data_IF_279143494993
#
_entry.id   IF_279143494993
#
_cell.length_a   1.000
_cell.length_b   1.000
_cell.length_c   1.000
_cell.angle_alpha   90.00
_cell.angle_beta   90.00
_cell.angle_gamma   90.00
#
_symmetry.space_group_name_H-M   'P 1'
#
loop_
_entity.id
_entity.type
_entity.pdbx_description
1 polymer ?
#
# COMPACT_ATOMS: atom_id res chain seq x y z
N UNK A 1 -58.82 -31.14 14.14
CA UNK A 1 -57.49 -30.34 13.84
C UNK A 1 -56.65 -30.52 13.82
N UNK A 2 -55.54 -30.06 12.48
CA UNK A 2 -54.40 -30.67 12.73
C UNK A 2 -53.72 -29.29 13.87
N UNK A 3 -52.70 -30.53 15.07
CA UNK A 3 -52.27 -29.76 15.82
C UNK A 3 -50.78 -28.86 14.83
N UNK A 4 -50.14 -27.60 15.56
CA UNK A 4 -49.31 -27.22 14.99
C UNK A 4 -47.79 -27.97 15.61
N UNK A 5 -46.78 -27.84 14.73
CA UNK A 5 -45.41 -28.45 14.91
C UNK A 5 -45.72 -29.96 15.42
N UNK A 6 -46.84 -30.41 14.87
CA UNK A 6 -46.68 -32.23 15.30
C UNK A 6 -45.92 -32.84 14.96
N UNK A 7 -45.52 -33.08 13.93
CA UNK A 7 -44.71 -33.58 13.43
C UNK A 7 -42.81 -33.68 14.59
N UNK A 8 -42.38 -32.43 14.41
CA UNK A 8 -41.30 -32.11 15.76
C UNK A 8 -41.74 -32.17 16.84
N UNK A 9 -42.83 -32.41 17.26
CA UNK A 9 -43.06 -32.56 18.60
C UNK A 9 -43.07 -34.04 19.11
N UNK A 10 -43.66 -34.66 18.02
CA UNK A 10 -43.47 -35.95 18.36
C UNK A 10 -42.02 -36.55 18.15
N UNK A 11 -41.33 -36.02 17.58
CA UNK A 11 -39.78 -36.69 17.18
C UNK A 11 -38.82 -36.56 18.85
N UNK A 12 -39.22 -34.86 19.11
CA UNK A 12 -38.65 -34.34 20.48
C UNK A 12 -39.24 -35.15 21.87
N UNK A 13 -40.64 -35.24 22.03
CA UNK A 13 -40.95 -35.69 23.21
C UNK A 13 -41.23 -36.61 23.35
N UNK A 14 -40.26 -37.55 22.62
CA UNK A 14 -39.69 -39.36 22.84
C UNK A 14 -38.41 -39.44 23.51
N UNK A 15 -38.12 -38.01 23.45
CA UNK A 15 -36.82 -38.15 24.11
C UNK A 15 -36.69 -37.77 25.69
N UNK A 16 -35.88 -38.06 26.82
CA UNK A 16 -35.47 -38.08 27.97
C UNK A 16 -35.45 -36.79 28.42
N UNK A 17 -34.89 -36.07 27.80
CA UNK A 17 -34.73 -34.54 27.63
C UNK A 17 -35.67 -33.58 27.68
N UNK A 18 -36.58 -33.87 26.79
CA UNK A 18 -37.81 -33.14 26.42
C UNK A 18 -38.58 -32.84 27.66
N UNK A 19 -39.13 -34.25 28.49
CA UNK A 19 -39.90 -33.88 29.78
C UNK A 19 -39.12 -33.67 31.02
N UNK A 20 -37.77 -33.16 31.31
CA UNK A 20 -37.13 -32.61 32.14
C UNK A 20 -36.66 -31.42 31.68
N UNK A 21 -36.77 -30.51 30.82
CA UNK A 21 -35.81 -29.90 30.36
C UNK A 21 -37.30 -28.26 30.25
N UNK A 22 -38.53 -28.55 29.64
CA UNK A 22 -39.30 -27.70 29.54
C UNK A 22 -40.01 -26.56 29.97
N UNK A 23 -40.52 -25.28 29.90
CA UNK A 23 -41.50 -24.86 31.24
C UNK A 23 -42.68 -25.20 30.54
N UNK A 24 -43.37 -25.37 31.71
CA UNK A 24 -45.03 -25.95 31.09
C UNK A 24 -45.42 -24.45 31.45
N UNK A 25 -46.25 -24.50 29.58
CA UNK A 25 -47.26 -23.31 29.59
C UNK A 25 -48.79 -23.39 29.37
N UNK A 26 -49.24 -22.30 29.84
CA UNK A 26 -50.98 -22.67 29.56
C UNK A 26 -51.21 -21.98 28.58
N UNK A 27 -52.34 -21.87 27.74
CA UNK A 27 -52.99 -21.14 26.85
C UNK A 27 -53.47 -19.80 27.42
N UNK A 28 -52.62 -18.90 26.32
CA UNK A 28 -52.66 -17.34 26.92
C UNK A 28 -51.28 -16.78 27.17
N UNK A 29 -50.10 -18.07 27.96
CA UNK A 29 -49.04 -17.79 28.00
C UNK A 29 -48.21 -16.97 27.29
N UNK A 30 -48.04 -17.23 25.60
CA UNK A 30 -47.32 -16.96 24.63
C UNK A 30 -48.14 -16.17 23.07
N UNK A 31 -47.98 -14.74 23.65
CA UNK A 31 -48.33 -14.22 22.25
C UNK A 31 -47.82 -14.51 21.04
N UNK A 32 -47.68 -14.74 19.44
CA UNK A 32 -47.35 -14.72 18.68
C UNK A 32 -47.45 -13.76 17.14
N UNK A 33 -46.56 -13.69 16.73
CA UNK A 33 -46.37 -13.01 15.44
C UNK A 33 -46.23 -14.19 14.24
N UNK A 34 -46.69 -13.64 13.31
CA UNK A 34 -46.42 -14.80 11.97
C UNK A 34 -46.67 -13.67 10.78
N UNK A 35 -45.23 -14.28 9.66
CA UNK A 35 -45.22 -13.92 8.62
C UNK A 35 -44.30 -14.93 7.86
N UNK A 36 -44.91 -14.59 6.05
CA UNK A 36 -44.17 -15.57 5.21
C UNK A 36 -43.22 -14.77 4.34
N UNK A 37 -42.38 -15.69 4.26
CA UNK A 37 -41.36 -15.23 3.22
C UNK A 37 -41.59 -15.57 1.88
N UNK A 38 -41.17 -15.41 0.86
CA UNK A 38 -40.65 -15.70 -0.46
C UNK A 38 -40.73 -16.78 -0.64
N UNK A 39 -40.05 -18.04 -0.50
CA UNK A 39 -40.20 -19.54 -0.17
C UNK A 39 -41.54 -19.58 0.09
N UNK A 40 -42.27 -19.26 1.01
CA UNK A 40 -43.55 -19.83 1.67
C UNK A 40 -43.41 -20.61 2.55
N UNK A 41 -42.31 -20.11 3.43
CA UNK A 41 -41.59 -20.63 4.39
C UNK A 41 -42.91 -19.84 5.79
N UNK A 42 -43.55 -20.27 6.64
CA UNK A 42 -43.59 -19.56 7.66
C UNK A 42 -42.98 -19.01 8.83
N UNK A 43 -42.71 -17.64 9.45
CA UNK A 43 -41.98 -17.15 10.21
C UNK A 43 -43.24 -17.22 11.76
N UNK A 44 -42.47 -17.76 12.49
CA UNK A 44 -43.75 -17.87 13.95
C UNK A 44 -42.56 -17.32 15.32
N UNK A 45 -43.28 -16.00 15.61
CA UNK A 45 -42.37 -15.62 16.94
C UNK A 45 -43.29 -15.56 17.82
N UNK A 46 -42.34 -16.29 18.62
CA UNK A 46 -43.47 -15.97 19.76
C UNK A 46 -43.12 -15.05 21.27
N UNK A 47 -43.96 -14.40 21.91
CA UNK A 47 -42.98 -13.73 23.15
C UNK A 47 -43.80 -13.77 24.13
N UNK A 48 -43.43 -13.75 25.53
CA UNK A 48 -44.28 -13.92 27.21
C UNK A 48 -44.93 -12.99 27.12
N UNK A 49 -46.39 -13.54 27.80
CA UNK A 49 -47.03 -12.24 28.46
C UNK A 49 -46.58 -11.90 29.62
N UNK A 50 -46.29 -10.75 30.23
CA UNK A 50 -46.17 -9.74 31.08
C UNK A 50 -45.73 -11.05 32.04
N UNK A 51 -47.17 -12.04 32.58
CA UNK A 51 -46.70 -12.74 33.59
C UNK A 51 -45.89 -13.69 33.30
N UNK A 52 -45.42 -14.28 32.58
CA UNK A 52 -44.33 -15.34 32.29
C UNK A 52 -43.40 -14.95 31.91
N UNK A 53 -42.82 -13.52 31.52
CA UNK A 53 -41.44 -12.70 31.39
C UNK A 53 -40.37 -12.80 32.02
N UNK A 54 -40.96 -13.43 32.97
CA UNK A 54 -39.86 -13.58 34.54
C UNK A 54 -39.33 -15.02 34.02
N UNK A 55 -39.63 -16.11 33.85
CA UNK A 55 -39.25 -17.46 33.61
C UNK A 55 -39.26 -18.01 31.58
N UNK A 56 -39.21 -17.05 31.04
CA UNK A 56 -38.79 -17.34 29.77
C UNK A 56 -38.09 -16.34 29.08
N UNK A 57 -37.80 -16.64 27.88
CA UNK A 57 -37.07 -15.87 26.94
C UNK A 57 -37.99 -14.73 26.47
N UNK A 58 -36.78 -13.59 25.90
CA UNK A 58 -37.77 -12.18 24.97
C UNK A 58 -38.25 -12.89 24.25
N UNK A 59 -38.00 -13.46 23.40
CA UNK A 59 -38.85 -14.61 21.87
C UNK A 59 -38.05 -15.54 21.89
N UNK A 60 -38.99 -16.20 21.29
CA UNK A 60 -38.74 -17.39 19.99
C UNK A 60 -38.74 -17.21 18.63
N UNK A 61 -38.22 -17.76 17.84
CA UNK A 61 -38.56 -17.71 16.61
C UNK A 61 -38.36 -18.73 15.93
N UNK A 62 -39.37 -19.61 15.52
CA UNK A 62 -39.28 -20.53 14.72
C UNK A 62 -39.80 -20.51 13.24
N UNK A 63 -39.04 -21.20 12.17
CA UNK A 63 -39.51 -21.12 10.90
C UNK A 63 -39.76 -22.22 10.35
N UNK A 64 -40.79 -22.47 9.43
CA UNK A 64 -41.74 -23.35 9.48
C UNK A 64 -42.12 -23.57 8.00
N UNK A 65 -42.00 -25.13 7.47
CA UNK A 65 -41.92 -25.36 5.69
C UNK A 65 -43.39 -26.01 6.28
N UNK A 66 -44.90 -25.24 5.89
CA UNK A 66 -46.11 -25.64 5.41
C UNK A 66 -46.30 -27.21 4.64
N UNK A 67 -45.14 -27.01 3.53
CA UNK A 67 -45.36 -28.50 2.66
C UNK A 67 -45.23 -29.42 3.20
N UNK A 68 -43.62 -29.48 3.45
CA UNK A 68 -43.06 -30.35 4.42
C UNK A 68 -43.94 -30.69 5.92
N UNK A 69 -44.71 -29.63 6.67
CA UNK A 69 -45.24 -29.50 8.15
C UNK A 69 -43.96 -29.59 8.93
N UNK A 70 -42.74 -29.61 9.07
CA UNK A 70 -41.52 -29.37 9.90
C UNK A 70 -41.29 -28.05 9.50
N UNK A 71 -40.71 -28.01 11.10
CA UNK A 71 -39.93 -27.07 11.79
C UNK A 71 -38.47 -27.26 10.73
N UNK A 72 -38.07 -25.80 10.04
CA UNK A 72 -36.51 -25.63 9.29
C UNK A 72 -35.53 -25.43 10.23
N UNK A 73 -35.73 -24.39 11.01
CA UNK A 73 -34.96 -23.65 11.71
C UNK A 73 -35.77 -23.37 13.15
N UNK A 74 -34.62 -22.38 14.07
CA UNK A 74 -35.20 -22.23 15.04
C UNK A 74 -34.27 -21.18 15.76
N UNK A 75 -34.54 -20.00 16.47
CA UNK A 75 -33.39 -18.86 16.82
C UNK A 75 -34.17 -18.36 18.44
N UNK A 76 -33.62 -18.41 19.56
CA UNK A 76 -33.89 -18.49 21.09
C UNK A 76 -32.91 -17.20 21.53
N UNK A 77 -33.57 -15.94 21.49
CA UNK A 77 -33.34 -14.60 22.11
C UNK A 77 -31.97 -14.78 23.44
N UNK A 78 -32.11 -16.05 23.79
CA UNK A 78 -31.08 -15.88 24.99
C UNK A 78 -30.17 -17.13 24.87
N UNK A 79 -31.10 -18.47 23.70
CA UNK A 79 -30.39 -19.79 23.95
C UNK A 79 -29.22 -20.02 22.08
N UNK A 80 -29.81 -19.18 21.40
CA UNK A 80 -29.56 -19.03 19.73
C UNK A 80 -30.63 -20.37 19.65
N UNK A 81 -29.72 -20.71 18.29
CA UNK A 81 -30.47 -22.09 18.18
C UNK A 81 -30.17 -23.68 18.63
N UNK A 82 -29.45 -23.56 19.48
CA UNK A 82 -29.51 -24.69 20.11
C UNK A 82 -30.65 -25.99 20.07
N UNK A 83 -30.85 -26.94 19.57
CA UNK A 83 -31.71 -28.25 19.88
C UNK A 83 -31.85 -28.25 21.00
N UNK A 84 -30.99 -28.00 22.38
CA UNK A 84 -31.84 -28.36 23.67
C UNK A 84 -32.06 -27.32 24.39
N UNK A 85 -32.54 -26.30 23.42
CA UNK A 85 -33.00 -24.77 24.08
C UNK A 85 -34.17 -25.39 24.45
N UNK A 86 -34.43 -24.76 26.41
CA UNK A 86 -35.51 -25.15 27.37
C UNK A 86 -36.84 -24.02 26.39
N UNK A 87 -36.52 -23.36 25.90
CA UNK A 87 -37.28 -22.48 25.56
C UNK A 87 -38.10 -22.83 23.91
N UNK A 88 -37.52 -23.30 23.34
CA UNK A 88 -37.57 -23.77 21.81
C UNK A 88 -38.51 -25.20 22.20
N UNK A 89 -38.05 -25.86 23.15
CA UNK A 89 -38.75 -27.08 23.53
C UNK A 89 -40.25 -27.00 24.43
N UNK A 90 -40.03 -25.66 24.84
CA UNK A 90 -41.58 -25.40 25.65
C UNK A 90 -42.68 -24.91 24.22
N UNK A 91 -42.41 -23.98 23.74
CA UNK A 91 -43.23 -23.55 22.43
C UNK A 91 -43.36 -24.30 21.87
N UNK A 92 -42.55 -25.48 21.57
CA UNK A 92 -42.96 -26.89 20.50
C UNK A 92 -44.60 -27.66 21.47
N UNK A 93 -43.75 -27.79 22.60
CA UNK A 93 -45.09 -28.45 23.39
C UNK A 93 -46.18 -27.25 23.24
N UNK A 94 -46.31 -26.43 23.94
CA UNK A 94 -47.48 -25.17 23.85
C UNK A 94 -47.70 -25.03 22.14
N UNK A 95 -47.74 -24.93 21.45
CA UNK A 95 -47.81 -24.90 19.61
C UNK A 95 -48.33 -26.24 19.61
N UNK A 96 -48.12 -27.41 19.81
CA UNK A 96 -49.22 -28.18 19.70
C UNK A 96 -50.26 -29.04 20.51
N UNK A 97 -50.33 -27.88 21.73
CA UNK A 97 -51.29 -28.10 22.65
C UNK A 97 -52.30 -27.39 22.48
N UNK A 98 -52.29 -26.27 22.32
CA UNK A 98 -52.84 -24.85 22.11
C UNK A 98 -52.90 -23.90 20.79
N UNK A 99 -52.02 -24.73 19.71
CA UNK A 99 -52.13 -23.98 18.54
C UNK A 99 -52.75 -24.76 18.05
N UNK A 100 -53.50 -24.51 16.93
CA UNK A 100 -54.37 -25.31 15.32
C UNK A 100 -53.60 -25.18 14.71
N UNK A 101 -53.17 -25.78 13.26
CA UNK A 101 -52.86 -25.36 11.59
C UNK A 101 -53.33 -24.30 11.41
N UNK A 102 -54.88 -24.07 11.55
CA UNK A 102 -55.84 -22.73 11.22
C UNK A 102 -55.47 -22.10 11.22
N UNK A 103 -54.13 -21.34 12.05
CA UNK A 103 -53.36 -20.36 12.12
C UNK A 103 -52.72 -20.25 10.93
N UNK A 104 -52.39 -21.05 10.00
CA UNK A 104 -51.59 -20.76 9.09
C UNK A 104 -52.52 -20.37 7.34
N UNK A 105 -53.91 -20.58 7.96
CA UNK A 105 -54.81 -20.66 6.64
C UNK A 105 -55.19 -19.26 7.12
N UNK A 106 -54.73 -18.24 8.21
CA UNK A 106 -54.84 -17.03 8.10
C UNK A 106 -54.40 -16.08 7.31
N UNK A 107 -54.79 -14.49 7.02
CA UNK A 107 -53.69 -13.99 5.88
C UNK A 107 -52.69 -13.52 7.13
N UNK A 108 -51.25 -13.78 6.53
CA UNK A 108 -49.94 -13.47 7.36
C UNK A 108 -49.70 -11.87 6.64
N UNK A 109 -48.74 -11.42 7.39
CA UNK A 109 -48.32 -10.51 6.64
C UNK A 109 -46.80 -10.97 6.16
N UNK A 110 -46.98 -10.55 4.58
CA UNK A 110 -45.82 -11.33 3.41
C UNK A 110 -44.58 -10.45 3.79
N UNK A 111 -43.48 -11.40 3.91
CA UNK A 111 -42.30 -10.95 3.87
C UNK A 111 -41.00 -11.03 3.05
N UNK A 112 -39.90 -9.99 2.08
CA UNK A 112 -39.18 -10.84 1.78
C UNK A 112 -37.72 -10.55 1.91
N UNK A 113 -37.24 -11.00 2.24
CA UNK A 113 -35.94 -11.32 2.99
C UNK A 113 -34.66 -11.86 1.75
N UNK A 114 -34.84 -11.20 0.65
CA UNK A 114 -33.58 -11.41 -0.34
C UNK A 114 -32.64 -10.89 0.33
N UNK A 115 -31.38 -11.69 0.13
CA UNK A 115 -29.68 -11.01 0.28
C UNK A 115 -29.17 -10.35 -0.62
N UNK A 116 -29.80 -10.11 -2.28
CA UNK A 116 -29.51 -9.72 -3.33
C UNK A 116 -28.07 -8.32 -3.13
N UNK A 117 -28.20 -7.76 -1.65
CA UNK A 117 -27.43 -6.26 -1.30
C UNK A 117 -25.97 -6.90 -0.50
N UNK A 118 -25.42 -6.11 -0.90
CA UNK A 118 -23.98 -6.39 0.08
C UNK A 118 -24.01 -6.33 1.40
N UNK A 119 -25.22 -5.77 1.77
CA UNK A 119 -25.32 -4.99 3.23
C UNK A 119 -26.59 -4.93 3.00
N UNK A 120 -27.10 -5.17 4.50
CA UNK A 120 -28.36 -4.71 5.19
C UNK A 120 -28.37 -3.09 4.91
N UNK A 121 -29.68 -3.02 4.90
CA UNK A 121 -30.33 -1.32 4.80
C UNK A 121 -29.89 -0.53 5.77
N UNK A 122 -29.95 -1.24 7.49
CA UNK A 122 -29.10 -0.69 8.40
C UNK A 122 -27.63 -0.41 8.19
N UNK A 123 -26.90 -1.05 7.90
CA UNK A 123 -26.08 -1.10 7.54
C UNK A 123 -25.49 0.08 6.24
N UNK A 124 -26.34 0.26 5.54
CA UNK A 124 -26.16 1.00 4.18
C UNK A 124 -26.21 2.44 4.81
N UNK A 125 -27.11 2.81 5.66
CA UNK A 125 -27.58 4.16 6.27
C UNK A 125 -26.59 4.46 7.39
N UNK A 126 -25.74 3.88 8.04
CA UNK A 126 -24.76 3.95 9.17
C UNK A 126 -23.29 4.57 8.29
N UNK A 127 -23.33 2.95 7.09
CA UNK A 127 -22.42 3.55 6.04
C UNK A 127 -22.32 4.56 5.24
N UNK A 128 -23.51 5.42 4.87
CA UNK A 128 -23.18 6.55 3.97
C UNK A 128 -22.45 7.65 4.80
N UNK A 129 -22.71 7.95 6.10
CA UNK A 129 -21.78 8.87 6.33
C UNK A 129 -20.37 8.58 7.64
N UNK A 130 -20.25 7.35 7.38
CA UNK A 130 -19.13 6.64 8.27
C UNK A 130 -17.54 7.44 7.48
N UNK A 131 -16.69 7.55 8.11
CA UNK A 131 -15.81 7.54 7.87
C UNK A 131 -14.31 7.88 8.77
N UNK A 132 -13.59 7.78 8.85
CA UNK A 132 -12.34 7.78 9.65
C UNK A 132 -12.09 9.28 10.19
N UNK A 133 -11.82 9.77 11.55
CA UNK A 133 -11.21 11.09 11.37
C UNK A 133 -9.61 11.00 11.81
N UNK A 134 -9.02 11.64 11.21
CA UNK A 134 -7.71 12.20 11.84
C UNK A 134 -7.12 13.19 12.45
N UNK A 135 -6.29 12.73 13.71
CA UNK A 135 -6.44 13.91 14.56
C UNK A 135 -4.02 14.53 14.75
N UNK A 136 -4.05 15.50 14.92
CA UNK A 136 -2.87 15.51 15.31
C UNK A 136 -1.99 15.71 14.08
N UNK A 137 -2.33 15.47 12.64
CA UNK A 137 -1.82 15.29 11.45
C UNK A 137 -0.49 17.02 11.30
N UNK A 138 -0.78 17.35 11.50
CA UNK A 138 -0.55 19.36 11.42
C UNK A 138 1.13 19.13 12.72
N UNK A 139 0.58 18.86 13.82
CA UNK A 139 1.22 19.22 15.21
C UNK A 139 2.79 18.46 14.95
N UNK A 140 3.80 18.98 14.63
CA UNK A 140 5.06 18.52 15.02
C UNK A 140 5.38 18.05 16.35
N UNK A 141 4.71 18.86 17.27
CA UNK A 141 5.21 18.06 18.55
C UNK A 141 4.48 16.78 19.27
N UNK A 142 3.89 16.04 18.44
CA UNK A 142 3.21 15.29 18.53
C UNK A 142 3.87 13.93 17.75
N UNK A 143 4.45 12.50 18.36
CA UNK A 143 5.04 11.95 17.17
C UNK A 143 4.32 10.94 17.01
N UNK A 144 2.87 11.03 17.13
CA UNK A 144 1.15 9.98 16.33
C UNK A 144 0.28 10.69 15.97
N UNK A 145 -0.17 10.18 14.63
CA UNK A 145 -1.62 10.59 14.54
C UNK A 145 -2.84 9.67 15.72
N UNK A 146 -3.79 10.47 15.44
CA UNK A 146 -5.43 9.68 16.22
C UNK A 146 -5.94 9.42 14.65
N UNK A 147 -6.48 8.24 14.19
CA UNK A 147 -7.58 7.88 13.88
C UNK A 147 -8.56 7.50 14.50
N UNK A 148 -9.85 8.42 14.45
CA UNK A 148 -11.23 8.14 15.41
C UNK A 148 -11.95 7.07 14.11
N UNK A 149 -12.68 6.30 15.06
CA UNK A 149 -14.02 5.47 14.56
C UNK A 149 -15.44 5.85 15.12
N UNK A 150 -15.27 6.92 15.62
CA UNK A 150 -16.46 7.35 16.54
C UNK A 150 -18.27 7.53 15.35
N UNK A 151 -17.58 7.59 13.76
CA UNK A 151 -18.88 8.02 13.32
C UNK A 151 -19.09 6.70 12.48
N UNK A 152 -18.86 5.36 13.10
CA UNK A 152 -19.22 4.05 12.67
C UNK A 152 -20.56 3.83 13.68
N UNK A 153 -21.11 4.81 13.86
CA UNK A 153 -22.31 4.48 15.16
C UNK A 153 -22.18 3.08 15.79
N UNK A 154 -23.00 2.30 15.65
CA UNK A 154 -23.27 0.88 16.37
C UNK A 154 -21.95 0.14 15.78
N UNK A 155 -21.28 0.13 14.98
CA UNK A 155 -20.31 -0.37 14.07
C UNK A 155 -19.08 -0.46 15.23
N UNK A 156 -18.71 -1.70 15.98
CA UNK A 156 -17.56 -1.90 16.85
C UNK A 156 -16.23 -2.46 15.53
N UNK A 157 -15.53 -1.21 14.84
CA UNK A 157 -14.61 -1.39 14.35
C UNK A 157 -13.58 -2.46 14.96
N UNK A 158 -12.98 -2.00 15.89
CA UNK A 158 -12.14 -3.01 16.66
C UNK A 158 -12.88 -4.84 16.57
N UNK A 159 -13.87 -5.13 16.92
CA UNK A 159 -14.67 -6.30 16.67
C UNK A 159 -14.32 -7.01 15.01
N UNK A 160 -15.59 -5.90 14.27
CA UNK A 160 -15.30 -6.26 12.95
C UNK A 160 -13.59 -6.76 12.07
N UNK A 161 -12.49 -5.89 12.64
CA UNK A 161 -11.34 -6.36 12.78
C UNK A 161 -10.67 -7.79 12.72
N UNK A 162 -11.11 -8.15 14.12
CA UNK A 162 -11.23 -9.60 14.27
C UNK A 162 -11.81 -10.66 13.87
N UNK A 163 -12.66 -10.04 13.76
CA UNK A 163 -13.64 -10.94 12.87
C UNK A 163 -13.55 -11.54 11.38
N UNK A 164 -12.41 -10.32 10.69
CA UNK A 164 -11.65 -10.61 9.67
C UNK A 164 -10.83 -11.36 9.64
N UNK A 165 -9.90 -10.89 10.98
CA UNK A 165 -8.59 -11.72 11.48
C UNK A 165 -8.95 -13.24 12.10
N UNK A 166 -10.13 -13.94 11.93
CA UNK A 166 -10.13 -14.97 12.48
C UNK A 166 -9.94 -15.35 14.02
N UNK A 167 -9.36 -14.18 14.62
CA UNK A 167 -9.01 -13.99 15.77
C UNK A 167 -10.30 -13.98 16.98
N UNK A 168 -10.51 -14.58 17.72
CA UNK A 168 -11.67 -14.59 18.50
C UNK A 168 -12.40 -15.37 19.18
N UNK A 169 -12.90 -15.70 20.42
CA UNK A 169 -13.83 -16.06 20.79
C UNK A 169 -14.83 -15.19 20.90
N UNK A 170 -15.75 -15.28 19.68
CA UNK A 170 -17.40 -14.40 19.12
C UNK A 170 -18.21 -14.98 19.78
N UNK A 171 -19.39 -14.36 20.18
CA UNK A 171 -20.29 -14.64 20.32
C UNK A 171 -21.39 -14.81 19.26
N UNK A 172 -21.87 -15.77 18.98
CA UNK A 172 -22.19 -16.42 17.57
C UNK A 172 -23.16 -15.16 16.96
N UNK A 173 -24.02 -14.40 17.92
CA UNK A 173 -24.60 -13.04 17.29
C UNK A 173 -23.99 -12.09 16.07
N UNK A 174 -23.19 -11.55 16.75
CA UNK A 174 -22.55 -10.86 16.19
C UNK A 174 -21.24 -11.49 14.96
N UNK A 175 -21.34 -12.54 14.78
CA UNK A 175 -20.56 -13.10 13.83
C UNK A 175 -21.16 -13.08 12.68
N UNK A 176 -22.70 -13.72 13.12
CA UNK A 176 -23.53 -13.91 11.00
C UNK A 176 -24.01 -12.35 11.45
N UNK A 177 -23.80 -11.11 11.97
CA UNK A 177 -24.17 -9.83 11.54
C UNK A 177 -23.22 -9.38 10.76
N UNK A 178 -21.75 -9.00 10.98
CA UNK A 178 -21.07 -8.92 10.62
C UNK A 178 -20.17 -10.02 9.07
N UNK A 179 -20.56 -11.31 9.14
CA UNK A 179 -20.68 -12.15 7.94
C UNK A 179 -21.33 -11.28 6.48
N UNK A 180 -22.26 -10.95 7.43
CA UNK A 180 -23.54 -10.64 6.18
C UNK A 180 -23.29 -9.28 5.60
N UNK A 181 -22.38 -8.35 6.65
CA UNK A 181 -22.40 -6.88 5.86
C UNK A 181 -20.77 -6.55 5.75
N UNK A 182 -20.03 -7.28 5.63
CA UNK A 182 -19.10 -7.32 6.21
C UNK A 182 -18.17 -6.88 4.56
N UNK A 183 -19.03 -7.04 2.97
CA UNK A 183 -18.55 -6.64 2.11
C UNK A 183 -19.29 -5.54 1.74
N UNK A 184 -19.96 -4.82 2.71
CA UNK A 184 -20.00 -3.17 2.52
C UNK A 184 -18.83 -2.52 2.60
N UNK A 185 -18.08 -2.86 3.26
CA UNK A 185 -16.74 -1.93 2.97
C UNK A 185 -15.73 -2.46 1.53
N UNK A 186 -15.29 -1.78 0.62
CA UNK A 186 -14.31 -1.97 0.15
C UNK A 186 -12.71 -2.59 0.42
N UNK A 187 -12.68 -3.88 -0.42
CA UNK A 187 -11.60 -4.25 0.00
C UNK A 187 -10.34 -3.16 0.26
N UNK A 188 -9.90 -2.22 -0.25
CA UNK A 188 -9.12 -1.31 -0.44
C UNK A 188 -9.48 -0.28 1.73
N UNK A 189 -11.04 -0.04 2.00
CA UNK A 189 -11.14 -0.22 3.38
C UNK A 189 -10.64 -0.62 4.44
N UNK A 190 -10.87 -2.22 4.05
CA UNK A 190 -10.73 -3.44 5.03
C UNK A 190 -9.61 -3.49 5.37
N UNK A 191 -8.59 -3.74 3.91
CA UNK A 191 -7.27 -3.32 4.24
C UNK A 191 -6.37 -2.52 4.77
N UNK A 192 -6.79 -1.20 4.59
CA UNK A 192 -6.47 0.06 5.55
C UNK A 192 -6.94 -0.04 6.51
N UNK A 193 -8.04 -0.63 7.48
CA UNK A 193 -8.16 -0.86 8.65
C UNK A 193 -7.69 -2.44 9.59
N UNK A 194 -7.62 -3.00 9.22
CA UNK A 194 -6.44 -4.40 9.08
C UNK A 194 -5.19 -3.55 9.40
N UNK A 195 -4.89 -2.91 8.33
CA UNK A 195 -3.24 -2.33 8.46
C UNK A 195 -2.97 -1.72 9.56
N UNK A 196 -3.80 -0.51 10.23
CA UNK A 196 -4.15 0.26 10.99
C UNK A 196 -3.88 -0.12 12.43
N UNK A 197 -4.70 -1.04 12.31
CA UNK A 197 -4.73 -1.94 13.95
C UNK A 197 -3.53 -3.18 13.88
N UNK A 198 -3.07 -3.59 12.72
CA UNK A 198 -1.87 -4.02 13.37
C UNK A 198 -0.73 -3.48 13.41
N UNK A 199 -0.41 -1.97 13.21
CA UNK A 199 0.56 -1.42 13.25
C UNK A 199 0.35 -0.32 14.37
N UNK A 200 -0.92 -0.28 15.04
CA UNK A 200 -1.38 0.44 16.31
C UNK A 200 -0.24 0.58 17.44
N UNK A 201 -0.26 1.73 17.75
CA UNK A 201 1.02 2.53 18.41
C UNK A 201 0.32 2.16 19.75
N UNK A 202 -1.47 2.70 19.86
CA UNK A 202 -2.09 2.45 20.89
C UNK A 202 -3.80 2.88 20.42
N UNK A 203 -4.91 1.81 21.49
CA UNK A 203 -6.17 1.71 20.96
C UNK A 203 -6.19 1.95 22.44
N UNK A 204 -7.59 3.02 22.07
CA UNK A 204 -8.95 3.30 23.03
C UNK A 204 -10.49 2.70 22.84
N UNK A 205 -10.53 2.03 22.94
CA UNK A 205 -12.32 1.68 22.67
C UNK A 205 -13.25 2.55 23.42
N UNK A 206 -12.77 3.38 24.67
CA UNK A 206 -13.23 4.18 25.55
C UNK A 206 -13.84 5.48 24.48
N UNK A 207 -12.63 5.78 23.97
CA UNK A 207 -12.48 7.08 23.38
C UNK A 207 -12.75 6.81 21.50
N UNK A 208 -12.95 5.25 21.23
CA UNK A 208 -13.17 5.33 19.79
C UNK A 208 -11.91 5.76 19.19
N UNK A 209 -10.70 5.35 19.36
CA UNK A 209 -9.36 5.62 18.38
C UNK A 209 -8.32 4.58 18.62
N UNK A 210 -7.75 4.77 17.23
CA UNK A 210 -6.59 4.22 17.02
C UNK A 210 -5.16 5.10 17.11
N UNK A 211 -4.15 4.72 17.18
CA UNK A 211 -2.98 5.91 17.19
C UNK A 211 -2.07 5.27 16.73
N UNK A 212 -1.37 6.19 15.54
CA UNK A 212 -0.54 5.23 14.43
C UNK A 212 0.92 6.30 14.80
N UNK A 213 2.68 5.60 14.83
CA UNK A 213 3.63 6.89 14.51
C UNK A 213 3.50 7.55 13.22
N UNK A 214 4.27 8.73 13.65
CA UNK A 214 4.17 9.31 12.51
C UNK A 214 5.27 9.07 11.00
N UNK A 215 6.11 8.21 11.88
CA UNK A 215 6.87 7.64 10.84
C UNK A 215 6.06 6.94 9.84
N UNK A 216 5.23 6.39 10.01
CA UNK A 216 4.06 5.50 9.09
C UNK A 216 3.56 6.36 8.16
N UNK A 217 3.42 7.44 8.11
CA UNK A 217 2.18 8.34 7.79
C UNK A 217 2.34 8.11 5.62
N UNK A 218 3.76 7.85 5.23
CA UNK A 218 3.94 7.66 4.14
C UNK A 218 2.92 6.74 3.82
N UNK A 219 2.93 5.59 4.26
CA UNK A 219 2.75 3.94 3.61
C UNK A 219 0.93 4.39 4.02
N UNK A 220 0.50 5.65 5.22
CA UNK A 220 -0.88 6.13 5.33
C UNK A 220 -1.97 6.61 4.29
N UNK A 221 -0.57 7.26 3.36
CA UNK A 221 -1.33 8.51 2.46
C UNK A 221 -1.38 7.41 1.13
N UNK A 222 -0.10 6.16 0.84
CA UNK A 222 -0.45 5.25 -0.24
C UNK A 222 -1.55 4.37 -0.16
N UNK A 223 -1.86 3.72 1.19
CA UNK A 223 -3.45 3.15 1.39
C UNK A 223 -4.11 3.99 0.97
N UNK A 224 -4.51 5.18 1.48
CA UNK A 224 -5.49 5.91 1.48
C UNK A 224 -5.91 6.22 0.08
N UNK A 225 -4.92 6.60 -1.30
CA UNK A 225 -5.59 6.21 -2.38
C UNK A 225 -6.26 5.42 -2.82
N UNK A 226 -6.30 4.50 -2.59
CA UNK A 226 -7.71 3.77 -3.15
C UNK A 226 -8.74 3.51 -1.85
N UNK A 227 -8.54 4.72 -1.04
CA UNK A 227 -9.91 4.39 -0.17
C UNK A 227 -11.03 5.45 -0.30
N UNK A 228 -10.82 6.80 -1.41
CA UNK A 228 -11.18 7.64 -1.74
C UNK A 228 -12.00 8.63 -0.87
N UNK A 229 -12.92 9.43 0.04
CA UNK A 229 -13.22 10.15 0.87
C UNK A 229 -13.37 9.33 2.14
N UNK A 230 -13.17 8.46 2.41
CA UNK A 230 -12.80 7.48 3.60
C UNK A 230 -12.23 8.37 5.02
N UNK A 231 -11.34 8.78 5.16
CA UNK A 231 -10.72 9.85 5.73
C UNK A 231 -10.91 11.24 6.17
N UNK A 232 -11.30 11.24 7.11
CA UNK A 232 -11.08 13.36 7.06
C UNK A 232 -10.50 13.53 8.55
N UNK A 233 -10.23 15.09 8.20
CA UNK A 233 -9.59 16.25 9.14
C UNK A 233 -10.29 16.19 10.53
N UNK A 234 -10.25 15.80 11.53
CA UNK A 234 -11.05 15.85 12.31
C UNK A 234 -10.74 17.37 12.76
N UNK A 235 -10.03 17.96 12.53
CA UNK A 235 -10.06 19.48 12.92
C UNK A 235 -10.68 19.99 12.28
N UNK A 236 -10.44 20.30 11.25
CA UNK A 236 -11.65 21.03 9.88
C UNK A 236 -12.83 20.62 9.58
N UNK A 237 -12.91 18.79 9.71
CA UNK A 237 -14.04 17.91 9.11
C UNK A 237 -13.92 17.87 7.92
N UNK A 238 -13.01 18.12 6.99
CA UNK A 238 -12.66 18.49 5.60
C UNK A 238 -11.74 17.00 5.10
N UNK A 239 -12.51 16.35 4.25
CA UNK A 239 -11.87 14.80 3.46
C UNK A 239 -10.52 15.45 3.18
N UNK A 240 -9.71 14.27 3.49
CA UNK A 240 -8.47 14.21 3.64
C UNK A 240 -8.14 13.48 1.74
N UNK A 241 -7.75 14.56 1.14
CA UNK A 241 -7.65 14.22 -0.25
C UNK A 241 -6.19 13.42 -0.63
N UNK A 242 -5.75 12.16 -1.41
CA UNK A 242 -5.02 11.57 -1.56
C UNK A 242 -4.63 11.71 -3.46
N UNK A 243 -3.77 12.44 -4.09
CA UNK A 243 -3.90 12.82 -5.27
C UNK A 243 -2.67 11.71 -6.09
N UNK A 244 -2.35 11.13 -6.89
CA UNK A 244 -1.74 10.22 -7.49
C UNK A 244 -0.81 11.12 -8.55
N UNK A 245 -1.34 12.34 -8.99
CA UNK A 245 -0.11 13.18 -9.42
C UNK A 245 1.01 13.97 -8.49
N UNK A 246 1.78 13.84 -8.91
CA UNK A 246 2.91 14.57 -8.28
C UNK A 246 2.94 15.51 -8.21
N UNK A 247 3.26 16.33 -6.99
CA UNK A 247 3.72 18.00 -6.94
C UNK A 247 4.71 18.60 -7.38
N UNK A 248 4.34 19.80 -8.32
CA UNK A 248 5.35 20.17 -9.06
C UNK A 248 6.59 20.75 -8.46
N UNK A 249 7.41 20.05 -7.94
CA UNK A 249 8.24 20.80 -7.18
C UNK A 249 9.54 20.92 -7.91
N UNK A 250 9.65 22.00 -7.31
CA UNK A 250 11.68 22.68 -7.89
C UNK A 250 12.59 22.81 -6.83
N UNK A 251 13.82 22.73 -6.58
CA UNK A 251 14.59 22.57 -6.18
C UNK A 251 15.88 23.78 -5.96
N UNK A 252 15.50 24.66 -5.22
CA UNK A 252 17.32 26.05 -5.16
C UNK A 252 18.41 25.44 -4.68
N UNK A 253 19.38 25.85 -4.75
CA UNK A 253 20.71 25.47 -4.17
C UNK A 253 21.13 27.48 -3.99
N UNK A 254 21.44 27.72 -3.03
CA UNK A 254 21.82 28.96 -2.77
C UNK A 254 23.43 29.38 -1.67
N UNK A 255 23.96 29.91 -1.78
CA UNK A 255 25.25 30.01 -0.91
C UNK A 255 24.55 30.87 0.11
N UNK A 256 25.23 30.20 1.09
CA UNK A 256 24.84 30.60 3.33
C UNK A 256 25.82 31.42 3.19
N UNK A 257 27.00 30.96 2.70
CA UNK A 257 28.22 31.50 3.34
C UNK A 257 29.36 31.28 2.21
N UNK A 258 30.85 31.52 2.61
CA UNK A 258 31.69 31.23 1.38
C UNK A 258 32.30 29.99 0.91
N UNK A 259 31.78 28.97 1.37
CA UNK A 259 31.86 27.61 0.84
C UNK A 259 30.73 27.01 1.73
N UNK A 260 29.72 27.39 1.80
CA UNK A 260 28.60 26.60 2.31
C UNK A 260 27.42 26.80 0.67
N UNK A 261 26.45 26.29 1.40
CA UNK A 261 25.25 26.06 0.41
C UNK A 261 24.22 25.40 0.84
N UNK A 262 22.60 26.23 0.83
CA UNK A 262 21.46 25.23 0.78
C UNK A 262 20.79 24.72 0.04
N UNK A 263 20.53 23.58 0.39
CA UNK A 263 19.24 23.28 -0.95
C UNK A 263 17.93 23.97 -0.26
N UNK A 264 16.89 23.87 -1.07
CA UNK A 264 15.69 24.47 -0.81
C UNK A 264 14.83 23.98 -1.18
N UNK A 265 13.54 23.63 -1.20
CA UNK A 265 12.15 23.71 -2.46
C UNK A 265 11.95 24.67 -2.50
N UNK A 266 11.69 24.77 -3.43
CA UNK A 266 10.57 26.05 -4.26
C UNK A 266 9.32 25.38 -3.84
N UNK A 267 8.53 25.87 -3.23
CA UNK A 267 6.85 25.64 -3.29
C UNK A 267 6.10 26.86 -2.99
N UNK A 268 5.25 27.00 -3.87
CA UNK A 268 4.56 28.52 -4.34
C UNK A 268 3.18 28.01 -3.13
N UNK A 269 2.82 26.96 -2.44
CA UNK A 269 1.65 26.95 -1.50
C UNK A 269 2.28 26.72 -0.24
N UNK A 270 1.52 26.60 0.36
CA UNK A 270 1.90 26.88 2.23
C UNK A 270 1.73 25.18 2.32
N UNK A 271 3.22 24.67 2.74
CA UNK A 271 3.39 22.99 3.15
C UNK A 271 2.80 23.20 4.43
N UNK A 272 1.76 22.48 5.12
CA UNK A 272 1.32 22.31 6.50
C UNK A 272 1.44 21.70 6.71
N UNK A 273 2.20 20.51 6.20
CA UNK A 273 3.46 18.95 6.71
C UNK A 273 3.66 18.41 5.86
N UNK A 274 4.49 17.16 6.15
CA UNK A 274 5.18 16.42 5.22
C UNK A 274 5.65 15.43 5.85
N UNK A 275 5.63 13.73 4.99
CA UNK A 275 6.00 12.87 5.84
C UNK A 275 7.31 12.29 4.85
N UNK A 276 8.18 12.02 5.01
CA UNK A 276 9.40 11.11 4.71
C UNK A 276 8.72 10.05 4.04
N UNK A 277 9.52 9.15 2.83
CA UNK A 277 9.10 8.06 2.59
C UNK A 277 9.12 7.91 1.06
N UNK A 278 9.41 7.09 -0.42
CA UNK A 278 9.20 7.25 -1.37
C UNK A 278 8.03 6.57 -1.88
N UNK A 279 7.12 7.65 -2.01
CA UNK A 279 7.03 8.65 -2.47
C UNK A 279 7.34 9.36 -1.09
N UNK A 280 7.87 10.65 -1.15
CA UNK A 280 7.74 11.50 0.04
C UNK A 280 6.27 12.62 -0.05
N UNK A 281 5.34 12.56 0.81
CA UNK A 281 4.20 13.00 0.99
C UNK A 281 4.18 14.84 1.29
N UNK A 282 3.98 15.40 0.74
CA UNK A 282 3.95 17.23 0.74
C UNK A 282 2.35 16.89 1.47
N UNK A 283 2.03 17.62 2.20
CA UNK A 283 0.58 17.86 2.71
C UNK A 283 0.16 19.39 2.90
N UNK A 284 -0.89 19.82 1.62
CA UNK A 284 -1.16 21.27 1.46
C UNK A 284 -2.76 21.21 2.04
N UNK A 285 -2.94 21.93 3.42
CA UNK A 285 -4.03 21.77 3.99
C UNK A 285 -4.57 20.24 4.05
N UNK A 286 -5.79 20.30 3.56
CA UNK A 286 -6.30 18.93 3.05
C UNK A 286 -5.81 17.90 2.19
N UNK A 287 -4.85 18.77 1.50
CA UNK A 287 -4.31 17.62 0.23
C UNK A 287 -3.15 16.91 0.22
N UNK A 288 -3.25 15.46 0.27
CA UNK A 288 -1.86 15.05 0.22
C UNK A 288 -1.05 15.04 -1.33
N UNK A 289 -0.03 15.40 -1.50
CA UNK A 289 0.79 15.18 -3.11
C UNK A 289 1.92 14.28 -2.90
N UNK A 290 2.11 13.28 -3.78
CA UNK A 290 3.44 12.45 -3.90
C UNK A 290 4.29 13.25 -4.48
N UNK A 291 5.42 13.22 -3.95
CA UNK A 291 7.12 13.46 -4.44
C UNK A 291 7.76 12.96 -4.65
N UNK A 292 8.04 12.25 -5.45
CA UNK A 292 10.04 11.14 -5.89
C UNK A 292 10.74 11.57 -5.55
N UNK A 293 11.41 12.28 -4.41
CA UNK A 293 12.61 12.90 -4.24
C UNK A 293 13.35 11.24 -4.33
N UNK A 294 14.73 11.22 -4.91
CA UNK A 294 15.99 10.29 -5.20
C UNK A 294 16.66 10.54 -4.32
N UNK A 295 16.04 10.86 -2.73
CA UNK A 295 17.54 11.61 -2.10
C UNK A 295 17.03 9.80 -0.49
N UNK A 296 17.69 10.13 0.04
CA UNK A 296 17.63 9.40 1.51
C UNK A 296 16.50 9.98 2.53
N UNK A 297 15.91 9.15 3.21
CA UNK A 297 14.51 10.22 4.47
C UNK A 297 15.51 11.25 5.43
N UNK A 298 17.09 10.56 5.38
CA UNK A 298 17.71 11.69 6.49
C UNK A 298 17.86 13.05 5.46
N UNK A 299 18.12 13.07 4.35
CA UNK A 299 18.23 14.14 3.10
C UNK A 299 17.13 14.51 2.83
N UNK A 300 15.92 14.13 2.78
CA UNK A 300 14.74 14.68 2.73
C UNK A 300 14.37 15.77 3.63
N UNK A 301 14.55 14.83 5.13
CA UNK A 301 13.99 15.57 5.96
C UNK A 301 15.30 16.97 6.73
N UNK A 302 16.49 16.91 6.14
CA UNK A 302 17.26 18.08 5.98
C UNK A 302 17.11 18.97 4.96
N UNK A 303 16.49 18.53 3.80
CA UNK A 303 15.66 19.41 2.48
C UNK A 303 13.94 20.06 3.14
N UNK A 304 13.86 19.63 3.99
CA UNK A 304 12.34 20.23 3.80
C UNK A 304 12.67 20.84 5.55
N UNK A 305 13.09 20.93 6.51
CA UNK A 305 13.72 21.92 7.81
C UNK A 305 14.36 22.81 7.45
N UNK A 306 14.98 22.57 5.69
CA UNK A 306 15.84 23.91 5.02
C UNK A 306 17.42 23.47 6.01
N UNK A 307 17.77 22.87 6.65
CA UNK A 307 19.11 22.31 7.06
C UNK A 307 19.99 21.33 6.02
N UNK A 308 19.65 21.15 4.55
CA UNK A 308 20.83 20.57 3.76
C UNK A 308 21.59 21.60 3.34
N UNK A 309 22.68 21.50 4.03
CA UNK A 309 24.06 22.11 3.43
C UNK A 309 25.10 21.15 2.80
N UNK A 310 25.26 22.06 2.17
CA UNK A 310 26.26 21.01 0.68
C UNK A 310 27.25 22.17 0.92
N UNK A 311 28.92 21.08 0.82
CA UNK A 311 30.07 22.01 0.27
C UNK A 311 30.07 22.01 -1.14
N UNK A 312 31.31 22.72 -1.32
CA UNK A 312 31.63 22.99 -2.72
C UNK A 312 32.11 21.74 -3.50
N UNK A 313 32.12 20.50 -3.06
CA UNK A 313 32.49 19.24 -3.79
C UNK A 313 31.01 18.58 -3.67
N UNK A 314 30.13 18.56 -3.04
CA UNK A 314 28.50 18.36 -2.75
C UNK A 314 27.64 18.81 -4.13
N UNK A 315 27.90 20.10 -5.02
CA UNK A 315 27.60 20.93 -6.19
C UNK A 315 27.86 19.96 -7.32
N UNK A 316 29.25 19.64 -7.12
CA UNK A 316 29.77 19.03 -8.60
C UNK A 316 28.40 17.40 -8.76
N UNK A 317 28.72 16.78 -7.43
CA UNK A 317 27.84 15.60 -7.24
C UNK A 317 25.92 15.80 -7.71
N UNK A 318 25.83 17.36 -6.81
CA UNK A 318 24.34 17.53 -7.39
C UNK A 318 24.07 17.66 -8.75
N UNK A 319 24.85 18.68 -9.12
CA UNK A 319 24.84 19.34 -10.56
C UNK A 319 24.90 18.03 -11.84
N UNK A 320 25.45 16.72 -11.38
CA UNK A 320 25.76 15.94 -12.06
C UNK A 320 24.39 14.72 -11.80
N UNK A 321 24.83 14.17 -10.57
CA UNK A 321 24.06 12.48 -10.52
C UNK A 321 22.58 12.93 -9.97
N UNK A 322 22.41 13.81 -8.86
CA UNK A 322 21.47 14.09 -8.77
C UNK A 322 20.78 15.02 -9.65
N UNK A 323 20.94 15.92 -10.40
CA UNK A 323 20.43 16.29 -11.03
C UNK A 323 19.42 15.39 -12.50
N UNK A 324 20.09 14.51 -12.67
CA UNK A 324 19.75 13.36 -13.90
C UNK A 324 19.02 12.79 -13.15
N UNK A 325 18.97 12.43 -11.42
CA UNK A 325 17.97 11.05 -11.02
C UNK A 325 16.76 12.15 -10.76
N UNK A 326 16.69 13.60 -10.65
CA UNK A 326 15.71 14.48 -10.09
C UNK A 326 14.79 14.51 -11.49
N UNK A 327 15.37 14.54 -12.36
CA UNK A 327 15.01 14.87 -13.66
C UNK A 327 14.08 13.99 -14.21
N UNK A 328 14.65 12.49 -13.67
CA UNK A 328 13.65 11.41 -14.33
C UNK A 328 12.29 11.18 -13.27
N UNK A 329 12.28 12.29 -12.60
CA UNK A 329 10.97 12.69 -11.51
C UNK A 329 9.90 13.75 -12.11
N UNK A 330 11.46 14.53 -12.96
CA UNK A 330 10.04 16.06 -13.58
C UNK A 330 10.38 16.76 -12.51
N UNK A 331 11.93 16.91 -11.39
CA UNK A 331 11.78 17.91 -10.82
C UNK A 331 13.40 18.40 -10.94
N UNK A 332 12.92 19.95 -10.99
CA UNK A 332 13.92 20.81 -11.69
C UNK A 332 14.91 21.24 -10.19
N UNK A 333 16.23 21.15 -10.66
CA UNK A 333 17.23 21.50 -9.65
C UNK A 333 17.83 23.00 -10.54
N UNK A 334 17.80 23.80 -9.58
CA UNK A 334 18.40 25.29 -10.02
C UNK A 334 19.76 25.64 -9.03
N UNK A 335 20.41 26.74 -9.56
CA UNK A 335 21.76 27.06 -9.05
C UNK A 335 21.79 28.37 -8.86
N UNK A 336 21.48 29.40 -7.74
CA UNK A 336 21.97 30.62 -7.72
C UNK A 336 22.94 30.80 -8.85
N UNK A 337 22.75 31.92 -9.60
CA UNK A 337 23.72 32.87 -10.22
C UNK A 337 25.54 33.11 -9.93
N UNK A 338 25.35 33.39 -8.60
CA UNK A 338 26.09 33.49 -8.42
C UNK A 338 27.31 32.34 -8.01
N UNK A 339 26.80 30.82 -8.30
CA UNK A 339 27.82 29.78 -7.58
C UNK A 339 28.51 29.60 -9.11
N UNK A 340 29.51 30.06 -8.70
CA UNK A 340 30.69 29.15 -9.73
C UNK A 340 31.24 27.71 -9.57
N UNK A 341 30.74 27.06 -10.58
CA UNK A 341 30.93 25.88 -10.78
C UNK A 341 32.15 25.54 -11.65
N UNK A 342 33.32 24.03 -11.08
CA UNK A 342 34.48 23.90 -12.23
C UNK A 342 33.94 23.33 -13.40
N UNK A 343 34.89 22.96 -14.27
CA UNK A 343 34.73 22.74 -15.63
C UNK A 343 33.91 21.04 -15.60
N UNK A 344 32.48 21.15 -16.06
CA UNK A 344 31.94 19.36 -15.24
C UNK A 344 31.58 19.34 -17.29
N UNK A 345 31.53 17.95 -17.75
CA UNK A 345 30.83 17.55 -18.22
C UNK A 345 29.92 16.50 -17.96
N UNK A 346 28.54 16.39 -18.18
CA UNK A 346 27.23 15.76 -17.29
C UNK A 346 26.43 14.83 -18.79
N UNK A 347 27.09 14.94 -19.72
CA UNK A 347 26.78 14.27 -20.91
C UNK A 347 27.06 12.97 -20.74
N UNK A 348 26.07 11.99 -21.97
CA UNK A 348 27.12 10.66 -22.06
C UNK A 348 27.78 10.52 -23.33
N UNK A 349 28.57 9.52 -22.38
CA UNK A 349 29.98 9.73 -23.16
C UNK A 349 29.49 7.97 -24.40
N UNK A 350 30.19 7.99 -25.58
CA UNK A 350 30.71 6.90 -26.50
C UNK A 350 32.07 6.19 -25.95
N UNK A 351 32.49 4.99 -26.01
CA UNK A 351 33.60 4.40 -26.08
C UNK A 351 34.48 4.29 -27.03
N UNK A 352 35.44 5.16 -26.96
CA UNK A 352 36.29 5.00 -28.62
C UNK A 352 37.21 4.34 -28.22
N UNK A 353 37.69 2.76 -29.34
CA UNK A 353 39.36 2.25 -28.92
C UNK A 353 39.88 2.60 -29.99
N UNK A 354 40.88 2.65 -29.70
CA UNK A 354 42.23 3.43 -31.15
C UNK A 354 42.91 1.73 -30.93
N UNK A 355 43.51 1.06 -32.20
CA UNK A 355 44.37 -0.14 -32.13
C UNK A 355 45.70 0.77 -32.92
N UNK A 356 46.81 0.20 -32.30
CA UNK A 356 48.08 0.87 -32.80
C UNK A 356 48.87 -0.58 -32.41
N UNK A 357 49.89 -0.40 -33.49
CA UNK A 357 51.35 -1.02 -33.53
C UNK A 357 52.45 -1.04 -32.55
N UNK A 358 52.87 -1.58 -32.38
CA UNK A 358 53.92 -1.30 -31.39
C UNK A 358 54.73 -2.48 -31.35
N UNK A 359 55.91 -2.51 -32.51
CA UNK A 359 56.68 -3.94 -32.68
C UNK A 359 55.88 -4.89 -32.90
N UNK A 360 56.37 -6.16 -32.65
CA UNK A 360 55.22 -7.04 -32.56
C UNK A 360 54.34 -7.47 -32.10
N UNK A 361 53.35 -6.33 -31.15
CA UNK A 361 52.23 -6.60 -30.52
C UNK A 361 51.67 -5.44 -30.87
N UNK A 362 50.06 -5.92 -30.97
CA UNK A 362 49.18 -5.10 -31.43
C UNK A 362 48.15 -4.55 -29.77
N UNK A 363 48.07 -3.34 -29.67
CA UNK A 363 48.10 -2.35 -28.83
C UNK A 363 46.50 -1.35 -29.02
N UNK A 364 45.17 -1.96 -27.91
CA UNK A 364 43.88 -1.94 -27.77
C UNK A 364 43.79 -0.37 -26.82
N UNK A 365 43.77 0.85 -26.92
CA UNK A 365 43.38 2.12 -26.21
C UNK A 365 42.15 2.42 -26.21
N UNK A 366 41.74 2.49 -25.20
CA UNK A 366 40.20 2.74 -24.88
C UNK A 366 40.43 4.68 -24.21
N UNK A 367 39.18 5.15 -24.84
CA UNK A 367 38.91 6.30 -24.49
C UNK A 367 37.21 6.74 -24.52
N UNK A 368 37.21 7.73 -23.78
CA UNK A 368 35.80 8.28 -23.34
C UNK A 368 35.28 9.49 -24.15
N UNK A 369 34.51 9.82 -25.05
CA UNK A 369 34.26 10.45 -25.82
C UNK A 369 33.30 11.13 -25.55
N UNK A 370 32.88 12.12 -24.97
CA UNK A 370 31.96 13.17 -25.02
C UNK A 370 31.64 13.80 -25.98
N UNK A 371 30.25 14.19 -26.10
CA UNK A 371 29.99 14.97 -27.62
C UNK A 371 30.32 16.34 -27.95
N UNK A 372 30.75 17.26 -26.77
CA UNK A 372 31.60 18.20 -26.89
C UNK A 372 33.26 18.28 -27.14
N UNK A 373 33.32 17.19 -27.47
CA UNK A 373 34.73 16.62 -27.98
C UNK A 373 35.72 16.31 -26.69
N UNK A 374 35.50 16.62 -25.38
CA UNK A 374 36.68 16.04 -24.96
C UNK A 374 36.32 14.66 -24.72
N UNK A 375 38.04 14.11 -24.60
CA UNK A 375 38.61 12.94 -24.42
C UNK A 375 39.17 12.10 -22.67
N UNK A 376 38.50 11.46 -22.34
CA UNK A 376 38.68 10.85 -21.20
C UNK A 376 39.25 9.61 -21.16
N UNK A 377 40.35 8.79 -20.38
CA UNK A 377 41.31 7.81 -20.64
C UNK A 377 39.81 6.75 -20.34
N UNK A 378 39.46 5.12 -20.67
CA UNK A 378 38.69 4.53 -20.31
C UNK A 378 38.84 4.00 -18.51
N UNK A 379 40.06 3.88 -18.55
CA UNK A 379 40.70 3.22 -17.59
C UNK A 379 39.89 4.01 -16.18
N UNK A 380 39.63 5.28 -16.16
CA UNK A 380 39.35 5.87 -15.00
C UNK A 380 37.44 4.79 -14.57
N UNK A 381 37.20 4.19 -16.05
CA UNK A 381 35.89 3.38 -15.13
C UNK A 381 36.32 2.48 -13.90
N UNK A 382 37.56 2.55 -13.85
CA UNK A 382 37.95 1.28 -12.60
C UNK A 382 37.35 1.27 -10.98
N UNK A 383 37.55 2.99 -11.48
CA UNK A 383 37.02 3.38 -10.09
C UNK A 383 36.07 3.24 -9.61
N UNK A 384 35.18 2.99 -10.18
CA UNK A 384 33.77 2.55 -10.01
C UNK A 384 32.29 3.50 -9.43
N UNK A 385 33.03 5.27 -10.00
CA UNK A 385 32.35 6.21 -9.43
C UNK A 385 31.28 7.04 -10.48
N UNK A 386 30.22 6.96 -10.12
CA UNK A 386 29.39 7.68 -11.65
C UNK A 386 29.68 9.30 -12.05
N UNK A 387 31.24 9.59 -10.99
CA UNK A 387 31.86 10.83 -11.58
C UNK A 387 33.06 10.94 -11.31
N UNK A 388 34.09 11.29 -12.03
CA UNK A 388 35.60 11.25 -11.51
C UNK A 388 35.85 12.53 -11.95
N UNK A 389 37.09 13.14 -11.39
CA UNK A 389 38.18 14.10 -12.11
C UNK A 389 39.03 13.81 -12.42
N UNK A 390 39.45 14.04 -13.71
CA UNK A 390 39.89 13.55 -15.11
C UNK A 390 40.74 14.54 -15.56
N UNK A 391 42.14 14.66 -16.25
CA UNK A 391 42.40 15.30 -17.20
C UNK A 391 41.98 14.53 -18.25
N UNK A 392 41.69 15.93 -19.41
CA UNK A 392 40.69 15.48 -20.68
C UNK A 392 42.12 15.86 -21.87
N UNK A 393 41.16 15.81 -22.85
CA UNK A 393 42.04 15.72 -24.34
C UNK A 393 41.06 16.66 -25.23
N UNK A 394 41.08 18.03 -25.55
CA UNK A 394 40.10 18.27 -26.34
C UNK A 394 41.01 19.27 -27.59
N UNK A 395 40.63 19.15 -29.06
CA UNK A 395 41.56 19.70 -29.95
C UNK A 395 42.71 19.69 -29.67
N UNK A 396 43.48 19.44 -29.30
CA UNK A 396 45.22 19.23 -29.22
C UNK A 396 45.49 20.69 -27.88
N UNK A 397 44.06 20.71 -27.02
CA UNK A 397 44.71 20.93 -25.58
C UNK A 397 44.44 20.13 -24.69
N UNK A 398 44.93 19.92 -23.59
CA UNK A 398 44.69 19.48 -22.16
C UNK A 398 43.84 20.37 -21.31
N UNK A 399 43.19 19.56 -20.61
CA UNK A 399 42.44 20.33 -19.61
C UNK A 399 42.45 19.49 -17.96
N UNK A 400 41.86 20.09 -17.45
CA UNK A 400 41.40 19.09 -15.87
C UNK A 400 39.92 19.09 -15.93
N UNK A 401 38.79 18.67 -15.53
CA UNK A 401 37.44 18.37 -15.41
C UNK A 401 36.79 17.35 -14.44
N UNK A 402 35.77 17.41 -14.18
CA UNK A 402 34.77 16.55 -13.50
C UNK A 402 33.69 16.06 -14.76
N UNK A 403 33.86 14.87 -15.23
CA UNK A 403 32.72 13.77 -15.91
C UNK A 403 31.72 13.42 -15.32
N UNK A 404 30.88 12.76 -15.73
CA UNK A 404 29.96 11.54 -15.25
C UNK A 404 30.28 10.30 -16.40
N UNK A 405 29.78 9.61 -15.53
CA UNK A 405 30.15 8.16 -15.93
C UNK A 405 28.07 7.54 -15.79
N UNK A 406 27.98 7.32 -16.80
CA UNK A 406 26.68 6.62 -16.65
C UNK A 406 26.82 5.07 -16.81
N UNK A 407 25.65 4.39 -16.02
CA UNK A 407 26.08 2.96 -15.57
C UNK A 407 26.23 1.96 -16.56
N UNK A 408 25.92 2.66 -17.95
CA UNK A 408 26.05 1.70 -18.98
C UNK A 408 27.64 1.55 -19.38
N UNK A 409 28.18 2.42 -19.38
CA UNK A 409 29.40 2.65 -19.66
C UNK A 409 30.61 1.52 -18.77
N UNK A 410 30.09 1.43 -17.26
CA UNK A 410 30.50 0.56 -16.70
C UNK A 410 30.40 -0.92 -17.60
N UNK A 411 28.75 -1.22 -17.91
CA UNK A 411 28.50 -2.65 -17.89
C UNK A 411 29.34 -2.99 -19.62
N UNK A 412 29.43 -1.88 -20.16
CA UNK A 412 30.75 -2.29 -21.33
C UNK A 412 31.36 -2.35 -21.40
N UNK A 413 32.15 -1.44 -20.88
CA UNK A 413 33.97 -1.78 -20.43
C UNK A 413 33.85 -3.35 -19.59
N UNK A 414 33.32 -3.84 -18.29
CA UNK A 414 33.45 -5.32 -18.29
C UNK A 414 32.84 -6.49 -19.47
N UNK A 415 32.29 -6.01 -20.31
CA UNK A 415 32.25 -6.71 -21.31
C UNK A 415 33.22 -7.14 -22.13
N UNK A 416 33.41 -5.29 -22.59
CA UNK A 416 34.69 -5.65 -23.61
C UNK A 416 36.01 -6.08 -22.82
N UNK A 417 36.36 -5.80 -21.53
CA UNK A 417 37.08 -7.11 -20.67
C UNK A 417 37.35 -8.49 -21.06
N UNK A 418 35.68 -8.37 -20.67
CA UNK A 418 35.27 -9.94 -20.81
C UNK A 418 35.46 -10.65 -22.40
N UNK A 419 35.66 -10.15 -23.56
CA UNK A 419 35.78 -10.42 -24.83
C UNK A 419 37.48 -10.89 -25.19
N UNK A 420 38.07 -10.01 -24.37
CA UNK A 420 39.63 -10.15 -24.50
C UNK A 420 40.60 -10.63 -23.20
N UNK A 421 40.07 -11.85 -23.18
CA UNK A 421 40.28 -12.93 -21.69
C UNK A 421 42.15 -12.94 -21.83
N UNK A 422 42.56 -13.35 -22.84
CA UNK A 422 44.12 -13.13 -22.84
C UNK A 422 44.92 -12.21 -23.47
N UNK A 423 44.33 -11.04 -23.38
CA UNK A 423 44.96 -9.52 -23.80
C UNK A 423 46.09 -9.25 -22.00
N UNK A 424 47.20 -8.43 -22.48
CA UNK A 424 47.93 -8.47 -21.12
C UNK A 424 47.65 -7.18 -20.86
N UNK A 425 47.29 -6.95 -19.37
CA UNK A 425 46.43 -5.80 -18.72
C UNK A 425 47.40 -5.18 -18.19
N UNK A 426 48.36 -5.30 -17.49
CA UNK A 426 49.67 -4.55 -16.99
C UNK A 426 49.65 -2.63 -16.96
N UNK A 427 49.28 -2.91 -18.67
CA UNK A 427 49.36 -1.20 -18.99
C UNK A 427 47.86 -0.52 -19.18
N UNK A 428 46.85 -1.06 -18.40
CA UNK A 428 45.44 -0.74 -18.06
C UNK A 428 45.64 0.55 -17.28
N UNK A 429 46.11 0.92 -16.26
CA UNK A 429 46.14 1.78 -14.80
C UNK A 429 46.65 3.28 -14.87
N UNK A 430 47.98 2.98 -16.15
CA UNK A 430 48.32 3.83 -16.77
C UNK A 430 48.49 4.78 -17.62
N UNK A 431 47.85 3.98 -18.72
CA UNK A 431 47.84 4.06 -20.09
C UNK A 431 46.27 3.84 -20.87
N UNK A 432 45.44 3.25 -20.50
CA UNK A 432 44.07 2.44 -20.77
C UNK A 432 44.06 1.87 -21.58
N UNK A 433 45.55 1.19 -21.82
CA UNK A 433 45.77 0.67 -22.90
C UNK A 433 45.92 -1.58 -22.91
N UNK A 434 45.69 -2.35 -23.18
CA UNK A 434 45.74 -3.73 -23.24
C UNK A 434 46.19 -3.81 -24.55
N UNK A 435 47.38 -5.29 -24.50
CA UNK A 435 47.95 -5.60 -25.27
C UNK A 435 47.83 -6.77 -26.02
N UNK A 436 47.76 -7.56 -27.07
CA UNK A 436 47.93 -8.61 -27.51
C UNK A 436 49.21 -9.11 -28.16
N UNK A 437 50.03 -9.98 -27.64
CA UNK A 437 51.37 -10.46 -28.19
C UNK A 437 51.25 -12.43 -28.77
N UNK A 438 51.58 -12.34 -29.84
CA UNK A 438 51.65 -13.58 -30.73
C UNK A 438 50.50 -13.60 -31.32
N UNK A 439 50.44 -14.19 -32.38
CA UNK A 439 49.55 -14.57 -33.65
C UNK A 439 48.45 -14.92 -33.35
N UNK A 440 48.18 -16.03 -32.20
CA UNK A 440 46.59 -16.54 -31.70
C UNK A 440 45.90 -15.25 -31.36
N UNK A 441 46.47 -14.87 -30.12
CA UNK A 441 45.78 -13.18 -29.73
C UNK A 441 45.55 -12.32 -30.88
N UNK A 442 46.41 -12.12 -31.25
CA UNK A 442 46.05 -11.14 -32.63
C UNK A 442 45.00 -11.43 -33.32
N UNK A 443 45.05 -12.93 -34.32
CA UNK A 443 43.95 -13.27 -35.28
C UNK A 443 42.14 -13.27 -34.40
N UNK A 444 42.29 -13.68 -33.23
CA UNK A 444 41.34 -13.73 -32.39
C UNK A 444 40.90 -12.00 -31.79
N UNK A 445 41.64 -10.93 -31.69
CA UNK A 445 41.65 -9.82 -31.60
C UNK A 445 41.12 -9.35 -32.98
N UNK A 446 40.99 -9.23 -34.27
CA UNK A 446 40.75 -9.46 -35.75
C UNK A 446 39.26 -10.06 -35.62
N UNK A 447 39.30 -11.46 -35.36
CA UNK A 447 37.80 -11.89 -35.35
C UNK A 447 36.59 -11.45 -34.52
N UNK A 448 37.12 -11.26 -33.28
CA UNK A 448 36.20 -10.13 -32.28
C UNK A 448 36.09 -8.87 -33.01
N UNK A 449 36.70 -8.27 -32.81
CA UNK A 449 36.36 -6.42 -33.62
C UNK A 449 35.31 -7.00 -34.84
N UNK A 450 35.50 -7.48 -35.59
CA UNK A 450 34.56 -7.78 -36.78
C UNK A 450 33.16 -7.63 -36.37
N UNK A 451 33.27 -8.52 -34.72
CA UNK A 451 31.82 -8.69 -34.38
C UNK A 451 31.41 -7.36 -33.24
N UNK A 452 32.47 -6.36 -33.40
CA UNK A 452 31.99 -5.39 -32.50
C UNK A 452 31.21 -4.18 -33.26
N UNK A 453 30.86 -4.10 -34.63
CA UNK A 453 30.54 -3.11 -35.20
C UNK A 453 28.78 -2.62 -35.17
N UNK A 454 28.80 -2.69 -33.58
CA UNK A 454 27.48 -2.55 -33.23
C UNK A 454 27.74 -0.73 -32.95
N UNK A 455 26.23 -0.17 -32.55
CA UNK A 455 25.81 1.33 -32.55
C UNK A 455 26.35 1.73 -31.60
N UNK A 456 27.57 0.96 -30.36
CA UNK A 456 27.97 1.73 -29.18
C UNK A 456 29.30 1.85 -28.79
N UNK A 457 30.10 1.40 -30.02
CA UNK A 457 31.81 1.47 -30.10
C UNK A 457 32.27 2.10 -31.07
N UNK A 458 33.09 3.43 -30.93
CA UNK A 458 34.06 3.79 -32.02
C UNK A 458 35.07 3.27 -32.47
N UNK A 459 35.43 2.17 -33.25
CA UNK A 459 36.48 1.63 -33.53
C UNK A 459 37.55 2.52 -34.56
N UNK A 460 38.75 2.89 -34.10
CA UNK A 460 39.16 3.37 -34.88
C UNK A 460 40.66 1.96 -35.04
N UNK A 461 41.20 2.12 -36.53
CA UNK A 461 41.93 1.14 -36.82
C UNK A 461 43.28 2.18 -36.85
N UNK A 462 44.58 1.94 -36.86
CA UNK A 462 45.74 2.87 -37.45
C UNK A 462 46.01 2.39 -39.16
N UNK A 463 46.76 3.09 -40.10
CA UNK A 463 46.72 2.99 -41.03
C UNK A 463 47.66 2.32 -41.50
N UNK A 464 48.47 1.77 -40.19
CA UNK A 464 49.66 0.40 -40.60
C UNK A 464 48.45 -1.09 -39.92
N UNK A 465 47.89 -0.71 -39.42
CA UNK A 465 46.95 -2.12 -39.72
C UNK A 465 45.91 -2.22 -40.45
N UNK A 466 45.98 -1.44 -41.32
CA UNK A 466 44.45 -1.12 -42.44
C UNK A 466 44.86 -2.03 -43.63
#
# INVERSE_FOLDING_TARGET
>A
MARLFSKDYHVQSATWYFNQAIIVLSEGDLEYWRSVDENGLSHLRFFPTPEIKRHFSEHVHVVYDPSQEQIVAHNCSECGDSPNCRHYLSVLRYAYHHLSTDILDTPAVETNLKEDLRMSEDWAAVLADASLEIEGLYNPKMPTVRFYYSRFAQIDIPQLIKHIQGSGQEVEYDKDVYQHNIQAFSNPRLSFLEWLYANRAAQSTKYGYISLNKSFLSLVFDRLGLCGDFVRIKETGDPLKIHHKPYPLSLRIEPVGKNSYVMRPVIVDEISTWAVGYPTWLLLQNQAYPVWLPLTDEKIRQLMDNQLVLSLKDLVYYRTVVYHELRRHDIYLDFDEQIQLPYIVDEEPRISLELKKMGEMVIMEGWLRYPAGEEVPLSVTRFNSSLVRSDFQKDDESGNGWFYLAPAVFERTQELMSRFPQADRSRVEEFSQIAFEGDTAIMDLRQKLVKMDDADWDVLVSEELS
#
